data_IF_882785364619
#
_entry.id   IF_882785364619
#
_cell.length_a   1.000
_cell.length_b   1.000
_cell.length_c   1.000
_cell.angle_alpha   90.00
_cell.angle_beta   90.00
_cell.angle_gamma   90.00
#
_symmetry.space_group_name_H-M   'P 1'
#
loop_
_entity.id
_entity.type
_entity.pdbx_description
1 polymer ?
#
# COMPACT_ATOMS: atom_id res chain seq x y z
N UNK A 1 18.44 2.36 9.10
CA UNK A 1 17.14 2.89 8.29
C UNK A 1 16.00 2.30 8.71
N UNK A 2 15.02 3.05 8.65
CA UNK A 2 13.35 3.53 9.00
C UNK A 2 13.02 2.46 8.11
N UNK A 3 12.56 1.17 8.27
CA UNK A 3 12.30 0.65 7.26
C UNK A 3 10.74 0.80 6.19
N UNK A 4 9.87 1.49 6.89
CA UNK A 4 8.77 2.40 6.41
C UNK A 4 9.27 3.03 5.39
N UNK A 5 10.59 4.40 5.56
CA UNK A 5 10.55 5.12 4.81
C UNK A 5 11.35 4.49 3.29
N UNK A 6 11.92 3.12 3.43
CA UNK A 6 11.59 3.03 2.27
C UNK A 6 10.91 2.73 1.45
N UNK A 7 9.61 2.13 1.88
CA UNK A 7 8.46 1.94 1.35
C UNK A 7 8.21 3.47 0.62
N UNK A 8 8.24 4.27 1.54
CA UNK A 8 7.74 5.96 1.16
C UNK A 8 8.53 6.49 -0.22
N UNK A 9 9.68 6.30 -0.06
CA UNK A 9 10.64 6.68 -1.05
C UNK A 9 10.82 5.93 -2.68
N UNK A 10 10.37 4.18 -2.30
CA UNK A 10 9.87 4.03 -3.46
C UNK A 10 8.56 4.10 -4.53
N UNK A 11 7.73 4.24 -3.11
CA UNK A 11 6.41 5.01 -3.95
C UNK A 11 6.23 6.22 -4.59
N UNK A 12 7.73 6.82 -4.61
CA UNK A 12 7.34 8.69 -4.63
C UNK A 12 8.28 9.03 -5.69
N UNK A 13 7.71 9.70 -7.01
CA UNK A 13 8.54 10.05 -8.47
C UNK A 13 9.44 11.19 -7.68
N UNK A 14 9.24 11.91 -6.68
CA UNK A 14 10.39 12.27 -6.48
C UNK A 14 9.97 14.18 -7.15
N UNK A 15 8.90 14.08 -7.67
CA UNK A 15 8.23 15.56 -8.66
C UNK A 15 7.71 16.62 -7.94
N UNK A 16 7.98 16.92 -6.78
CA UNK A 16 7.13 17.36 -5.83
C UNK A 16 5.56 17.18 -5.02
N UNK A 17 5.24 16.40 -5.65
CA UNK A 17 3.95 16.06 -5.41
C UNK A 17 3.70 14.44 -4.72
N UNK A 18 4.39 13.73 -4.25
CA UNK A 18 4.65 13.05 -3.90
C UNK A 18 4.30 12.37 -2.50
N UNK A 19 4.68 11.32 -2.02
CA UNK A 19 4.33 11.23 -0.54
C UNK A 19 5.69 11.38 0.06
N UNK A 20 6.95 11.22 -0.09
CA UNK A 20 7.54 12.14 1.20
C UNK A 20 7.59 13.76 0.99
N UNK A 21 7.25 13.99 0.00
CA UNK A 21 6.83 15.76 0.06
C UNK A 21 5.91 15.95 0.74
N UNK A 22 4.48 15.13 0.72
CA UNK A 22 3.30 15.65 1.62
C UNK A 22 4.23 15.34 3.06
N UNK A 23 4.48 14.07 3.38
CA UNK A 23 4.95 14.28 4.85
C UNK A 23 6.10 15.09 5.14
N UNK A 24 6.64 15.35 4.71
CA UNK A 24 7.87 16.26 5.10
C UNK A 24 7.05 17.95 5.42
N UNK A 25 6.07 17.91 4.24
CA UNK A 25 5.56 19.19 4.36
C UNK A 25 4.47 19.53 5.95
N UNK A 26 3.50 18.25 6.24
CA UNK A 26 2.57 18.19 7.31
C UNK A 26 3.61 17.81 8.55
N UNK A 27 5.08 17.29 8.32
CA UNK A 27 5.48 17.51 9.93
C UNK A 27 6.28 18.85 9.81
N UNK A 28 6.82 19.66 8.94
CA UNK A 28 7.18 21.10 9.22
C UNK A 28 6.22 21.55 9.89
N UNK A 29 4.76 21.62 8.98
CA UNK A 29 3.68 22.24 9.39
C UNK A 29 3.54 22.00 11.66
N UNK A 30 3.12 20.71 11.57
CA UNK A 30 2.99 20.53 12.91
C UNK A 30 3.77 20.67 13.96
N UNK A 31 5.49 20.95 13.54
CA UNK A 31 6.19 21.30 14.17
C UNK A 31 6.48 22.57 14.36
N UNK A 32 6.34 23.65 13.53
CA UNK A 32 5.85 25.17 13.58
C UNK A 32 4.35 25.41 14.41
N UNK A 33 3.67 24.67 14.50
CA UNK A 33 2.26 24.68 14.97
C UNK A 33 2.45 24.36 16.52
N UNK A 34 3.25 23.38 17.24
CA UNK A 34 3.33 22.43 17.99
C UNK A 34 4.51 23.90 19.13
N UNK A 35 5.79 24.89 18.25
CA UNK A 35 6.41 25.35 18.55
C UNK A 35 5.72 26.79 18.34
N UNK A 36 4.82 27.37 17.80
CA UNK A 36 4.00 28.85 17.60
C UNK A 36 3.57 28.91 19.90
N UNK A 37 3.20 30.39 19.60
CA UNK A 37 3.23 30.35 21.23
C UNK A 37 1.78 31.45 20.79
N UNK A 38 0.90 31.35 21.73
CA UNK A 38 0.26 30.31 21.75
C UNK A 38 -0.13 29.37 20.75
N UNK A 39 0.06 27.63 21.62
CA UNK A 39 0.10 26.51 20.47
C UNK A 39 -0.89 26.56 19.55
N UNK A 40 -1.02 26.33 18.08
CA UNK A 40 -1.63 26.49 16.85
C UNK A 40 -2.50 25.24 17.06
N UNK A 41 -3.42 24.60 17.90
CA UNK A 41 -3.94 23.47 18.16
C UNK A 41 -4.73 22.82 17.00
N UNK A 42 -5.60 23.55 15.93
CA UNK A 42 -6.08 23.30 15.08
C UNK A 42 -5.25 22.86 13.69
N UNK A 43 -4.67 23.83 13.36
CA UNK A 43 -2.88 23.43 12.42
C UNK A 43 -2.53 22.13 12.87
N UNK A 44 -1.96 21.64 14.18
CA UNK A 44 -1.12 21.26 14.46
C UNK A 44 -2.71 19.75 14.04
N UNK A 45 -3.76 19.69 14.71
CA UNK A 45 -3.91 18.50 14.55
C UNK A 45 -4.70 18.04 12.68
N UNK A 46 -4.74 19.12 12.28
CA UNK A 46 -5.07 19.06 10.60
C UNK A 46 -3.61 18.39 10.16
N UNK A 47 -2.12 18.59 10.33
CA UNK A 47 -1.16 18.40 10.08
C UNK A 47 -1.15 16.74 10.21
N UNK A 48 -1.39 16.30 11.77
CA UNK A 48 -1.39 15.34 12.27
C UNK A 48 -2.22 14.32 11.42
N UNK A 49 -3.13 14.33 11.07
CA UNK A 49 -4.65 13.93 10.22
C UNK A 49 -3.67 13.43 9.31
N UNK A 50 -3.03 14.51 8.26
CA UNK A 50 -2.70 14.33 7.18
C UNK A 50 -1.48 13.71 6.90
N UNK A 51 -0.60 13.36 8.17
CA UNK A 51 0.33 12.53 8.18
C UNK A 51 0.03 11.14 8.17
N UNK A 52 -0.76 11.23 9.37
CA UNK A 52 -1.73 9.12 9.47
C UNK A 52 -2.01 9.16 7.91
N UNK A 53 -3.18 9.85 7.30
CA UNK A 53 -3.90 9.52 6.06
C UNK A 53 -2.50 8.98 5.24
N UNK A 54 -1.70 10.22 5.04
CA UNK A 54 -0.72 9.89 3.78
C UNK A 54 0.39 8.37 4.13
N UNK A 55 0.47 8.17 5.89
CA UNK A 55 1.20 6.85 6.10
C UNK A 55 -0.15 5.34 5.43
N UNK A 56 -1.07 5.80 5.78
CA UNK A 56 -2.26 4.64 5.09
C UNK A 56 -1.97 4.69 3.56
N UNK A 57 -2.14 6.16 3.18
CA UNK A 57 -1.67 5.82 1.25
C UNK A 57 -0.15 4.94 1.29
N UNK A 58 0.72 5.51 1.47
CA UNK A 58 1.73 4.57 1.21
C UNK A 58 1.69 2.97 1.91
N UNK A 59 1.30 2.76 2.42
CA UNK A 59 0.44 1.27 2.99
C UNK A 59 -0.07 0.63 1.65
N UNK A 60 -1.27 1.38 1.02
CA UNK A 60 -2.39 1.04 0.21
C UNK A 60 -1.34 1.08 -0.86
N UNK A 61 -0.52 1.98 -1.82
CA UNK A 61 0.34 1.91 -2.55
C UNK A 61 1.38 0.66 -2.75
N UNK A 62 1.74 0.17 -1.48
CA UNK A 62 2.34 -0.93 -1.31
C UNK A 62 2.25 -2.33 -1.83
N UNK A 63 0.55 -2.40 -1.09
CA UNK A 63 0.09 -3.68 -1.31
C UNK A 63 -0.36 -3.34 -2.57
N UNK A 64 -0.53 -2.63 -3.16
CA UNK A 64 -1.14 -2.44 -5.04
C UNK A 64 0.33 -2.60 -5.70
N UNK A 65 1.65 -2.50 -5.42
CA UNK A 65 2.41 -2.50 -5.82
C UNK A 65 2.92 -3.89 -6.03
N UNK A 66 2.51 -4.52 -5.01
CA UNK A 66 2.68 -6.61 -4.56
C UNK A 66 2.01 -6.84 -5.75
N UNK A 67 0.29 -6.34 -5.61
CA UNK A 67 -0.64 -7.39 -6.27
C UNK A 67 -0.51 -7.30 -7.92
N UNK A 68 0.02 -6.19 -8.46
CA UNK A 68 0.80 -5.69 -9.73
C UNK A 68 2.13 -6.79 -9.80
N UNK A 69 2.75 -6.55 -9.12
CA UNK A 69 4.21 -7.48 -9.14
C UNK A 69 3.12 -9.30 -9.73
N UNK A 70 2.33 -9.72 -8.58
CA UNK A 70 2.18 -10.97 -8.59
C UNK A 70 1.34 -11.32 -10.23
N UNK A 71 0.33 -10.37 -10.13
CA UNK A 71 0.14 -10.67 -11.29
C UNK A 71 1.14 -10.53 -12.97
N UNK A 72 1.89 -9.35 -12.68
CA UNK A 72 2.89 -9.57 -14.09
C UNK A 72 3.59 -10.83 -13.75
N UNK A 73 4.05 -11.51 -12.47
CA UNK A 73 4.87 -12.77 -12.62
C UNK A 73 4.29 -13.45 -13.55
N UNK A 74 2.72 -13.76 -12.72
CA UNK A 74 1.94 -15.64 -12.98
C UNK A 74 1.44 -14.82 -14.07
N UNK A 75 1.05 -14.06 -14.74
CA UNK A 75 0.32 -13.80 -16.26
C UNK A 75 1.21 -14.03 -17.37
N UNK A 76 2.55 -14.23 -17.45
CA UNK A 76 3.38 -15.11 -18.48
C UNK A 76 2.97 -16.26 -19.28
N UNK A 77 3.43 -16.57 -20.35
CA UNK A 77 3.00 -17.45 -21.29
C UNK A 77 3.25 -19.21 -20.30
N UNK A 78 4.61 -18.56 -19.39
CA UNK A 78 5.39 -20.40 -18.98
C UNK A 78 6.41 -19.06 -17.87
N UNK A 79 5.41 -19.44 -16.75
CA UNK A 79 5.85 -18.93 -15.35
C UNK A 79 7.30 -20.03 -14.87
N UNK A 80 8.09 -19.62 -15.08
CA UNK A 80 9.52 -20.11 -14.00
C UNK A 80 8.92 -20.56 -13.03
N UNK A 81 9.69 -21.34 -12.37
CA UNK A 81 9.21 -21.87 -10.79
C UNK A 81 10.04 -20.14 -10.04
N UNK A 82 11.02 -19.76 -10.26
CA UNK A 82 11.52 -18.65 -9.96
C UNK A 82 10.61 -17.57 -10.05
N UNK A 83 9.53 -16.89 -11.52
CA UNK A 83 8.67 -16.36 -11.21
C UNK A 83 7.66 -16.54 -9.96
N UNK A 84 7.40 -17.62 -9.84
CA UNK A 84 6.08 -18.28 -9.08
C UNK A 84 6.74 -18.11 -7.60
N UNK A 85 8.08 -18.22 -7.43
CA UNK A 85 8.26 -18.19 -5.64
C UNK A 85 8.38 -16.56 -5.83
N UNK A 86 8.52 -15.69 -6.83
CA UNK A 86 8.89 -14.82 -6.35
C UNK A 86 7.50 -13.85 -6.13
N UNK A 87 6.40 -14.69 -7.03
CA UNK A 87 5.03 -13.92 -7.07
C UNK A 87 4.77 -14.39 -5.69
N UNK A 88 4.34 -15.65 -5.07
CA UNK A 88 3.92 -16.42 -3.68
C UNK A 88 4.89 -15.38 -2.75
N UNK A 89 6.10 -15.25 -2.81
CA UNK A 89 6.75 -13.96 -1.65
C UNK A 89 6.02 -12.24 -1.99
N UNK A 90 5.93 -11.85 -2.93
CA UNK A 90 5.07 -10.35 -2.95
C UNK A 90 3.83 -10.87 -2.94
N UNK A 91 2.99 -11.48 -2.78
CA UNK A 91 1.36 -12.03 -2.24
C UNK A 91 1.58 -11.95 -0.53
N UNK A 92 2.69 -12.87 -0.19
CA UNK A 92 3.27 -12.98 1.39
C UNK A 92 2.91 -11.67 1.76
N UNK A 93 3.70 -10.81 1.36
CA UNK A 93 3.93 -9.51 1.62
C UNK A 93 2.88 -8.47 1.42
N UNK A 94 2.08 -8.36 0.63
CA UNK A 94 0.57 -7.90 0.39
C UNK A 94 -0.25 -8.10 1.74
N UNK A 95 -0.54 -9.50 1.90
CA UNK A 95 -0.90 -10.03 2.94
C UNK A 95 -0.72 -9.89 4.08
N UNK A 96 0.67 -9.45 4.55
CA UNK A 96 1.18 -8.51 5.73
C UNK A 96 1.28 -7.47 6.06
N UNK A 97 1.06 -6.68 4.55
CA UNK A 97 0.97 -4.72 4.70
C UNK A 97 -0.91 -4.91 5.03
N UNK A 98 -1.44 -5.38 4.49
CA UNK A 98 -2.89 -5.54 5.17
C UNK A 98 -3.47 -5.63 6.37
N UNK A 99 -2.27 -6.90 6.92
CA UNK A 99 -2.60 -6.90 8.02
C UNK A 99 -1.97 -6.29 9.19
N UNK A 100 -1.14 -4.85 8.41
CA UNK A 100 -1.16 -3.92 9.25
C UNK A 100 -1.56 -2.79 9.90
N UNK A 101 -3.03 -2.67 8.46
CA UNK A 101 -3.87 -1.77 9.03
C UNK A 101 -4.86 -2.50 10.58
N UNK A 102 -4.77 -3.18 11.34
CA UNK A 102 -5.64 -3.88 11.90
C UNK A 102 -4.69 -2.64 13.25
N UNK A 103 -3.66 -2.36 13.10
CA UNK A 103 -2.68 -2.30 14.19
C UNK A 103 -3.02 -0.35 14.30
N UNK A 104 -4.13 -0.22 13.36
CA UNK A 104 -4.66 1.39 13.47
C UNK A 104 -5.57 1.63 14.51
N UNK A 105 -5.56 2.91 14.70
CA UNK A 105 -6.73 3.09 15.41
C UNK A 105 -7.62 3.55 14.53
N UNK A 106 -9.18 2.57 14.64
CA UNK A 106 -10.09 2.50 13.71
C UNK A 106 -11.05 3.77 13.84
N UNK A 107 -10.68 4.90 15.12
CA UNK A 107 -11.20 6.32 14.59
C UNK A 107 -10.11 6.78 13.60
N UNK A 108 -9.41 6.30 13.43
CA UNK A 108 -8.28 7.29 11.82
C UNK A 108 -8.54 6.26 10.69
N UNK A 109 -8.18 5.24 11.15
CA UNK A 109 -8.31 4.87 9.71
C UNK A 109 -9.32 4.89 8.74
N UNK A 110 -9.15 5.40 7.15
CA UNK A 110 -9.70 5.01 6.06
C UNK A 110 -10.62 3.81 5.76
N UNK A 111 -9.21 2.27 6.33
CA UNK A 111 -10.05 1.16 5.57
C UNK A 111 -10.46 0.42 7.28
N UNK A 112 -11.75 -0.24 6.65
CA UNK A 112 -11.95 -0.91 7.58
C UNK A 112 -11.99 -2.21 7.89
N UNK A 113 -12.49 -2.61 9.38
CA UNK A 113 -12.07 -4.18 9.05
C UNK A 113 -12.55 -5.08 8.64
N UNK A 114 -13.84 -4.48 7.90
CA UNK A 114 -14.21 -5.87 7.08
C UNK A 114 -13.92 -5.80 5.81
N UNK A 115 -13.46 -4.20 5.53
CA UNK A 115 -12.66 -4.14 3.95
C UNK A 115 -11.24 -4.88 4.01
N UNK A 116 -10.76 -5.10 5.69
CA UNK A 116 -9.02 -5.64 5.34
C UNK A 116 -9.72 -7.21 5.28
N UNK A 117 -11.00 -7.44 5.94
CA UNK A 117 -10.95 -9.43 5.95
C UNK A 117 -11.34 -8.96 4.52
N UNK A 118 -12.35 -8.69 3.53
CA UNK A 118 -12.63 -8.90 2.43
C UNK A 118 -11.21 -9.14 1.67
N UNK A 119 -10.60 -8.30 1.67
CA UNK A 119 -9.29 -8.27 0.91
C UNK A 119 -8.63 -9.80 1.20
N UNK A 120 -8.14 -9.91 2.45
CA UNK A 120 -7.60 -11.16 2.53
C UNK A 120 -8.31 -12.17 2.23
N UNK A 121 -9.41 -12.27 2.69
CA UNK A 121 -10.11 -13.55 1.39
C UNK A 121 -9.71 -13.73 -0.30
N UNK A 122 -9.72 -12.32 -0.86
CA UNK A 122 -9.23 -12.32 -2.23
C UNK A 122 -7.99 -12.65 -2.26
N UNK A 123 -7.06 -12.55 -1.44
CA UNK A 123 -5.93 -12.84 -1.61
C UNK A 123 -5.90 -14.33 -1.47
N UNK A 124 -7.00 -14.60 -0.84
CA UNK A 124 -6.88 -16.39 -0.20
C UNK A 124 -6.07 -16.84 1.40
N UNK A 125 -5.95 -15.66 1.52
CA UNK A 125 -5.73 -15.84 2.91
C UNK A 125 -6.52 -15.42 4.48
N UNK A 126 -7.66 -16.05 4.46
CA UNK A 126 -9.20 -15.60 5.24
C UNK A 126 -8.68 -15.28 6.64
N UNK A 127 -9.13 -14.80 7.51
CA UNK A 127 -9.01 -14.39 9.17
C UNK A 127 -9.41 -16.02 9.73
N UNK A 128 -10.63 -16.78 8.91
CA UNK A 128 -11.32 -17.77 9.33
C UNK A 128 -10.92 -18.85 8.47
N UNK A 129 -10.16 -19.98 8.40
CA UNK A 129 -10.12 -20.59 7.82
C UNK A 129 -8.95 -20.99 7.17
N UNK A 130 -8.77 -21.72 6.17
CA UNK A 130 -6.99 -22.47 5.96
C UNK A 130 -6.72 -21.64 5.02
N UNK A 131 -5.64 -20.90 4.71
CA UNK A 131 -4.93 -20.29 3.82
C UNK A 131 -4.73 -20.84 2.73
N UNK A 132 -5.09 -20.31 1.39
CA UNK A 132 -5.10 -21.13 -0.28
C UNK A 132 -3.68 -20.48 -1.29
N UNK A 133 -2.98 -19.14 -0.64
CA UNK A 133 -2.38 -18.81 -1.32
C UNK A 133 -2.14 -19.75 -2.66
N UNK A 134 -1.45 -20.48 -2.42
CA UNK A 134 -0.93 -21.30 -3.87
C UNK A 134 -1.79 -21.05 -4.85
N UNK A 135 -3.02 -21.11 -4.77
CA UNK A 135 -4.30 -21.55 -5.95
C UNK A 135 -3.70 -20.21 -6.59
N UNK A 136 -3.28 -19.12 -6.75
CA UNK A 136 -2.58 -18.40 -7.36
C UNK A 136 -1.40 -19.35 -8.77
N UNK A 137 -0.88 -19.69 -8.62
CA UNK A 137 0.28 -20.50 -8.92
C UNK A 137 -0.57 -21.85 -9.61
N UNK A 138 -1.60 -22.09 -9.50
CA UNK A 138 -2.20 -23.69 -10.08
C UNK A 138 -3.46 -23.05 -10.65
N UNK A 139 -4.19 -21.75 -10.46
CA UNK A 139 -5.23 -21.32 -11.09
C UNK A 139 -5.34 -19.92 -11.66
N UNK A 140 -4.11 -19.33 -12.12
CA UNK A 140 -4.02 -17.86 -12.09
C UNK A 140 -5.04 -17.34 -13.00
N UNK A 141 -5.52 -17.83 -13.76
CA UNK A 141 -6.82 -17.53 -14.76
C UNK A 141 -7.94 -17.01 -13.83
N UNK A 142 -8.37 -17.78 -12.80
CA UNK A 142 -9.40 -17.74 -12.03
C UNK A 142 -9.09 -16.63 -10.85
N UNK A 143 -7.85 -16.59 -10.42
CA UNK A 143 -6.92 -15.78 -9.03
C UNK A 143 -6.75 -14.77 -9.16
N UNK A 144 -6.00 -14.06 -10.29
CA UNK A 144 -5.51 -13.51 -10.66
C UNK A 144 -6.50 -11.67 -10.92
N UNK A 145 -7.69 -11.94 -11.39
CA UNK A 145 -8.83 -11.48 -11.31
C UNK A 145 -8.84 -10.49 -10.04
N UNK A 146 -9.11 -11.73 -8.48
CA UNK A 146 -9.30 -11.23 -7.42
C UNK A 146 -7.99 -10.24 -6.60
N UNK A 147 -7.36 -9.64 -7.29
CA UNK A 147 -6.22 -9.05 -6.96
C UNK A 147 -6.37 -7.79 -7.82
N UNK A 148 -7.00 -7.70 -9.20
CA UNK A 148 -7.69 -6.76 -9.83
C UNK A 148 -8.42 -5.85 -8.69
N UNK A 149 -9.33 -6.68 -8.12
CA UNK A 149 -10.45 -6.18 -7.15
C UNK A 149 -10.14 -5.76 -5.80
N UNK A 150 -8.68 -6.52 -5.11
CA UNK A 150 -8.41 -5.40 -4.18
C UNK A 150 -7.48 -3.98 -4.34
N UNK A 151 -6.95 -4.21 -6.20
CA UNK A 151 -6.41 -3.10 -6.03
C UNK A 151 -7.17 -1.89 -6.53
N UNK A 152 -8.56 -2.19 -7.07
CA UNK A 152 -9.69 -1.65 -7.76
C UNK A 152 -10.52 -0.92 -6.07
N UNK A 153 -10.48 -1.68 -5.26
CA UNK A 153 -11.31 -1.47 -3.87
C UNK A 153 -9.82 -0.12 -2.56
N UNK A 154 -8.75 -0.93 -2.89
CA UNK A 154 -7.63 0.13 -2.21
C UNK A 154 -7.59 1.55 -2.83
N UNK A 155 -7.42 1.70 -4.45
CA UNK A 155 -7.40 2.99 -5.54
C UNK A 155 -9.44 3.59 -4.76
N UNK A 156 -10.47 2.88 -4.91
CA UNK A 156 -11.58 3.65 -3.93
C UNK A 156 -11.47 4.02 -2.68
N UNK A 157 -10.74 3.52 -1.43
CA UNK A 157 -10.94 3.99 -0.44
C UNK A 157 -10.37 4.92 0.17
N UNK A 158 -8.71 5.47 -0.80
CA UNK A 158 -7.91 6.25 -0.78
C UNK A 158 -8.10 7.32 -1.89
N UNK A 159 -8.82 7.28 -3.25
CA UNK A 159 -9.03 8.18 -3.37
C UNK A 159 -7.85 8.27 -4.87
N UNK A 160 -6.85 7.24 -5.29
CA UNK A 160 -6.21 7.42 -6.01
C UNK A 160 -6.82 7.40 -7.97
N UNK A 161 -5.47 8.07 -8.16
CA UNK A 161 -6.10 8.20 -9.68
C UNK A 161 -5.38 7.11 -10.57
N UNK A 162 -5.99 6.65 -12.02
CA UNK A 162 -5.41 5.78 -12.33
C UNK A 162 -3.84 5.81 -12.90
N UNK A 163 -3.29 7.27 -12.71
CA UNK A 163 -2.56 7.18 -13.55
C UNK A 163 -1.28 6.94 -12.25
N UNK A 164 -1.90 6.97 -10.91
CA UNK A 164 -1.03 6.83 -9.52
C UNK A 164 -1.27 5.77 -9.31
N UNK A 165 -2.50 4.74 -9.47
CA UNK A 165 -2.09 3.15 -9.74
C UNK A 165 -1.49 2.52 -10.62
N UNK A 166 -1.33 2.95 -12.51
CA UNK A 166 -0.16 2.78 -12.97
C UNK A 166 1.12 3.04 -11.90
N UNK A 167 1.10 4.16 -11.73
CA UNK A 167 3.03 4.36 -11.31
C UNK A 167 3.73 4.08 -10.23
N UNK A 168 2.80 3.18 -9.39
CA UNK A 168 2.76 2.00 -7.84
C UNK A 168 3.25 1.14 -8.47
N UNK A 169 3.10 0.78 -9.89
CA UNK A 169 4.06 -0.66 -10.98
C UNK A 169 5.27 -0.84 -10.30
N UNK A 170 5.92 0.04 -9.93
CA UNK A 170 7.16 0.99 -10.42
C UNK A 170 8.05 1.79 -8.70
N UNK A 171 9.09 1.04 -8.67
CA UNK A 171 10.66 1.31 -7.92
C UNK A 171 10.61 2.69 -8.50
N UNK A 172 10.00 3.82 -7.84
CA UNK A 172 10.97 4.83 -7.89
C UNK A 172 12.19 5.58 -7.60
N UNK A 173 13.33 4.57 -7.03
CA UNK A 173 14.10 4.76 -6.00
C UNK A 173 14.65 4.55 -7.33
N UNK A 174 15.08 2.70 -8.02
CA UNK A 174 15.73 2.60 -9.17
C UNK A 174 15.02 3.31 -10.19
N UNK A 175 13.59 3.51 -10.64
CA UNK A 175 13.57 3.83 -12.00
C UNK A 175 14.41 5.69 -12.10
N UNK A 176 15.03 6.74 -10.69
CA UNK A 176 15.18 7.40 -11.00
C UNK A 176 16.83 7.13 -10.59
N UNK A 177 17.24 6.26 -10.41
CA UNK A 177 18.56 6.08 -9.97
C UNK A 177 19.42 6.58 -8.85
N UNK A 178 18.06 6.70 -7.82
CA UNK A 178 18.21 7.56 -6.57
C UNK A 178 19.24 5.96 -5.09
#
# INVERSE_FOLDING_TARGET
DAFFAVYIARRDKNDGSGFYTELKKNYIKLQASLKHNPVMKNEASEASDAILLNLEKVNAATIINYCHLVVSLLSKTNPTESDKANALHALSEAIGFLHGYRLLNPGFSRITTEQIDRNLERMNAPVQGQAACYRFVTQPETELVKLQQVISELKSIYGFSDQQIEDFRKNWITEQGR
#
